data_IF_666763083866
#
_entry.id   IF_666763083866
#
_cell.length_a   1.000
_cell.length_b   1.000
_cell.length_c   1.000
_cell.angle_alpha   90.00
_cell.angle_beta   90.00
_cell.angle_gamma   90.00
#
_symmetry.space_group_name_H-M   'P 1'
#
loop_
_entity.id
_entity.type
_entity.pdbx_description
1 polymer ?
#
# COMPACT_ATOMS: atom_id res chain seq x y z
N UNK A 1 0.22 -25.42 -17.04
CA UNK A 1 -0.42 -24.87 -16.35
C UNK A 1 -0.11 -23.50 -15.04
N UNK A 2 -0.77 -22.29 -14.43
CA UNK A 2 -0.64 -22.22 -13.64
C UNK A 2 -1.39 -22.87 -12.58
N UNK A 3 -0.83 -23.44 -11.56
CA UNK A 3 -1.21 -23.98 -10.75
C UNK A 3 -2.12 -22.58 -9.50
N UNK A 4 -2.58 -22.63 -9.25
CA UNK A 4 -3.51 -21.68 -8.13
C UNK A 4 -2.33 -21.36 -6.77
N UNK A 5 -1.46 -22.18 -6.63
CA UNK A 5 0.06 -21.94 -5.80
C UNK A 5 0.47 -20.84 -6.19
N UNK A 6 0.55 -20.74 -7.45
CA UNK A 6 1.72 -19.63 -7.61
C UNK A 6 1.18 -18.53 -7.67
N UNK A 7 0.14 -17.95 -7.74
CA UNK A 7 -0.34 -16.15 -7.94
C UNK A 7 0.45 -15.47 -6.68
N UNK A 8 1.06 -14.60 -6.70
CA UNK A 8 0.86 -13.68 -4.98
C UNK A 8 0.26 -14.12 -3.61
N UNK A 9 0.44 -14.29 -2.80
CA UNK A 9 0.18 -14.08 -1.45
C UNK A 9 -0.02 -13.17 -0.92
N UNK A 10 -0.77 -12.02 -0.88
CA UNK A 10 -0.30 -10.81 -0.45
C UNK A 10 -1.34 -10.81 1.24
N UNK A 11 -0.28 -10.12 1.78
CA UNK A 11 -0.86 -9.92 3.08
C UNK A 11 -0.42 -8.27 3.88
N UNK A 12 -1.66 -7.85 4.79
CA UNK A 12 -0.89 -6.89 5.43
C UNK A 12 -0.66 -7.33 6.86
N UNK A 13 0.29 -6.71 7.18
CA UNK A 13 0.96 -6.66 8.85
C UNK A 13 0.31 -5.47 9.61
N UNK A 14 0.61 -5.43 10.87
CA UNK A 14 0.44 -4.13 11.82
C UNK A 14 0.58 -2.81 11.25
N UNK A 15 -0.32 -2.01 11.19
CA UNK A 15 0.23 -0.68 10.44
C UNK A 15 0.54 -0.39 11.95
N UNK A 16 1.37 0.95 11.71
CA UNK A 16 1.92 1.85 12.75
C UNK A 16 1.38 3.09 12.87
N UNK A 17 0.36 3.29 13.60
CA UNK A 17 -0.29 4.84 13.94
C UNK A 17 -0.12 5.63 14.37
N UNK A 18 0.32 7.12 13.94
CA UNK A 18 0.95 8.02 14.75
C UNK A 18 -0.32 9.64 14.67
N UNK A 19 -0.90 9.56 15.22
CA UNK A 19 -1.43 11.37 15.56
C UNK A 19 -0.80 12.29 15.29
N UNK A 20 -0.68 13.40 14.23
CA UNK A 20 -0.04 14.14 14.15
C UNK A 20 -0.39 15.76 14.19
N UNK A 21 -2.03 15.56 14.24
CA UNK A 21 -2.63 16.85 14.21
C UNK A 21 -3.91 16.37 14.51
N UNK A 22 -4.65 17.32 14.65
CA UNK A 22 -6.30 17.16 15.34
C UNK A 22 -7.09 16.30 15.14
N UNK A 23 -6.94 16.26 13.71
CA UNK A 23 -7.66 14.98 12.60
C UNK A 23 -6.92 14.48 11.80
N UNK A 24 -5.59 14.63 11.53
CA UNK A 24 -4.41 14.63 11.26
C UNK A 24 -3.41 12.66 11.48
N UNK A 25 -3.77 11.97 10.82
CA UNK A 25 -3.23 10.70 11.00
C UNK A 25 -2.04 10.40 10.13
N UNK A 26 -0.81 9.94 10.73
CA UNK A 26 0.20 8.86 9.86
C UNK A 26 0.09 7.80 10.30
N UNK A 27 -0.27 7.19 9.00
CA UNK A 27 -0.33 5.69 8.78
C UNK A 27 1.17 5.04 7.72
N UNK A 28 1.41 4.00 8.47
CA UNK A 28 2.50 2.76 7.73
C UNK A 28 1.37 1.79 7.45
N UNK A 29 1.67 1.06 6.63
CA UNK A 29 0.56 -0.14 6.58
C UNK A 29 1.42 -0.80 5.75
N UNK A 30 2.31 -2.00 6.70
CA UNK A 30 3.54 -2.73 5.43
C UNK A 30 2.47 -3.75 4.97
N UNK A 31 2.55 -4.16 3.56
CA UNK A 31 2.62 -5.20 3.12
C UNK A 31 3.00 -6.18 2.45
N UNK A 32 3.14 -7.38 2.40
CA UNK A 32 4.02 -8.82 2.28
C UNK A 32 3.13 -9.39 1.51
N UNK A 33 4.27 -10.11 0.89
CA UNK A 33 3.97 -11.06 -0.51
C UNK A 33 4.90 -12.56 0.44
N UNK A 34 3.70 -13.32 0.63
CA UNK A 34 4.48 -14.80 1.03
C UNK A 34 4.88 -15.85 0.24
N UNK A 35 5.14 -15.46 -1.17
CA UNK A 35 5.26 -15.89 -2.31
C UNK A 35 6.34 -15.56 -3.26
N UNK A 36 7.15 -16.82 -3.71
CA UNK A 36 8.21 -16.37 -5.08
C UNK A 36 7.56 -15.64 -5.84
N UNK A 37 6.29 -15.31 -6.78
CA UNK A 37 5.98 -14.53 -7.78
C UNK A 37 5.23 -13.04 -7.41
N UNK A 38 6.09 -11.92 -7.88
CA UNK A 38 6.16 -11.03 -7.87
C UNK A 38 4.18 -10.37 -8.39
N UNK A 39 4.35 -9.30 -7.59
CA UNK A 39 2.68 -8.61 -8.14
C UNK A 39 2.45 -8.33 -9.25
N UNK A 40 4.20 -7.63 -9.50
CA UNK A 40 4.32 -6.67 -10.98
C UNK A 40 5.86 -7.36 -11.16
N UNK A 41 6.47 -7.88 -12.62
CA UNK A 41 7.34 -8.21 -12.78
C UNK A 41 8.05 -6.98 -13.42
N UNK A 42 9.61 -6.93 -13.25
CA UNK A 42 10.64 -5.49 -13.29
C UNK A 42 10.39 -5.32 -14.81
N UNK A 43 10.32 -5.90 -15.88
CA UNK A 43 10.22 -6.08 -17.18
C UNK A 43 8.69 -5.02 -17.94
N UNK A 44 7.83 -5.44 -16.64
CA UNK A 44 6.50 -4.68 -17.16
C UNK A 44 6.87 -3.32 -16.26
N UNK A 45 7.42 -2.99 -15.33
CA UNK A 45 7.68 -1.68 -14.81
C UNK A 45 8.75 -0.75 -15.89
N UNK A 46 9.63 -1.53 -16.33
CA UNK A 46 10.89 -1.24 -17.06
C UNK A 46 9.96 -0.59 -18.50
N UNK A 47 8.79 -1.32 -18.69
CA UNK A 47 8.60 -0.70 -20.51
C UNK A 47 6.91 -0.50 -20.08
N UNK A 48 6.44 -0.14 -18.61
CA UNK A 48 5.06 0.61 -18.62
C UNK A 48 3.89 -0.34 -19.60
N UNK A 49 4.16 -1.61 -19.57
CA UNK A 49 3.80 -2.75 -19.93
C UNK A 49 1.85 -2.77 -19.92
N UNK A 50 1.52 -2.38 -18.54
CA UNK A 50 -0.21 -2.25 -17.49
C UNK A 50 0.13 -1.67 -16.92
N UNK A 51 -0.94 -0.97 -16.32
CA UNK A 51 -1.51 -0.46 -14.92
C UNK A 51 -0.41 -0.71 -13.28
N UNK A 52 0.03 -0.13 -12.91
CA UNK A 52 0.63 -0.34 -11.82
C UNK A 52 -0.35 -1.30 -10.57
N UNK A 53 -0.30 -1.52 -9.56
CA UNK A 53 -0.62 -1.82 -8.47
C UNK A 53 -1.39 -0.64 -7.84
N UNK A 54 -1.99 -0.75 -7.37
CA UNK A 54 -3.28 0.89 -6.61
C UNK A 54 -3.72 0.22 -5.35
N UNK A 55 -3.14 1.65 -4.51
CA UNK A 55 -3.93 1.55 -2.72
C UNK A 55 -4.60 2.71 -2.69
N UNK A 56 -6.06 2.54 -1.97
CA UNK A 56 -6.99 3.49 -1.91
C UNK A 56 -7.13 3.63 -0.68
N UNK A 57 -7.56 4.81 -0.28
CA UNK A 57 -8.37 4.92 1.45
C UNK A 57 -9.44 5.17 1.44
N UNK A 58 -10.45 4.93 1.96
CA UNK A 58 -11.57 5.31 2.36
C UNK A 58 -11.95 5.66 4.16
N UNK A 59 -12.85 6.49 4.61
CA UNK A 59 -13.30 6.79 5.47
C UNK A 59 -12.63 8.21 5.95
N UNK A 60 -11.78 8.86 5.06
CA UNK A 60 -11.08 10.04 5.26
C UNK A 60 -10.31 10.56 3.96
N UNK A 61 -9.59 11.91 4.02
CA UNK A 61 -9.13 12.52 3.01
C UNK A 61 -7.95 12.28 3.00
N UNK A 62 -7.42 11.77 2.21
CA UNK A 62 -6.01 11.57 2.01
C UNK A 62 -5.43 12.81 1.58
N UNK A 63 -4.43 13.19 2.11
CA UNK A 63 -3.50 14.62 1.94
C UNK A 63 -1.98 14.41 0.88
N UNK A 64 -1.97 13.06 1.48
CA UNK A 64 -0.55 12.16 1.22
C UNK A 64 -0.41 10.92 1.11
N UNK A 65 0.17 10.28 0.41
CA UNK A 65 0.50 8.97 -0.15
C UNK A 65 2.03 8.64 -0.47
N UNK A 66 2.69 7.17 -0.08
CA UNK A 66 3.44 6.87 -0.76
C UNK A 66 4.13 5.88 -0.29
N UNK A 67 5.46 5.52 -0.54
CA UNK A 67 5.88 4.21 -0.04
C UNK A 67 7.59 4.73 0.61
N UNK A 68 7.15 3.96 2.13
CA UNK A 68 8.63 4.18 2.95
C UNK A 68 9.82 3.47 2.10
N UNK A 69 10.85 4.42 1.65
CA UNK A 69 11.68 3.61 1.44
C UNK A 69 12.86 3.12 2.65
N UNK A 70 13.06 3.93 3.83
CA UNK A 70 13.90 3.59 4.99
C UNK A 70 12.95 4.01 6.22
N UNK A 71 12.42 3.13 7.14
CA UNK A 71 12.32 3.28 8.29
C UNK A 71 12.68 3.56 9.32
N UNK A 72 13.52 3.77 9.34
CA UNK A 72 15.00 4.49 10.23
C UNK A 72 15.24 5.74 10.28
N UNK A 73 15.20 6.25 8.78
CA UNK A 73 15.23 7.59 8.60
C UNK A 73 14.13 8.45 8.22
N UNK A 74 13.05 7.47 8.49
CA UNK A 74 12.00 8.17 7.91
C UNK A 74 11.98 8.68 6.47
N UNK A 75 12.11 8.17 5.66
CA UNK A 75 12.18 8.41 4.17
C UNK A 75 11.15 7.97 3.58
N UNK A 76 10.22 8.79 2.77
CA UNK A 76 9.06 8.33 2.19
C UNK A 76 9.24 8.65 0.42
N UNK A 77 8.91 7.96 -0.20
CA UNK A 77 8.61 8.37 -1.68
C UNK A 77 7.41 8.91 -1.76
N UNK A 78 6.64 10.31 -1.84
CA UNK A 78 5.82 10.63 -1.66
C UNK A 78 5.08 10.94 -3.05
N UNK A 79 3.70 10.58 -3.26
CA UNK A 79 2.72 10.74 -4.21
C UNK A 79 2.13 12.13 -4.18
N UNK A 80 2.55 13.56 -4.18
CA UNK A 80 1.48 14.60 -4.08
C UNK A 80 0.10 14.55 -4.92
N UNK A 81 0.81 14.36 -5.51
CA UNK A 81 -0.60 14.36 -7.63
C UNK A 81 -1.74 12.76 -7.17
N UNK A 82 -3.04 13.25 -6.91
CA UNK A 82 -3.60 12.29 -6.71
C UNK A 82 -3.36 11.24 -5.14
N UNK A 83 -3.51 11.71 -4.58
CA UNK A 83 -2.74 10.92 -3.09
C UNK A 83 -3.41 9.72 -2.81
N UNK A 84 -4.85 10.21 -3.28
CA UNK A 84 -6.17 8.75 -2.90
C UNK A 84 -6.07 7.72 -3.73
N UNK A 85 -5.26 7.55 -4.60
CA UNK A 85 -4.93 6.63 -5.66
C UNK A 85 -3.26 6.77 -5.76
N UNK A 86 -2.63 5.89 -5.07
CA UNK A 86 -1.31 5.62 -4.78
C UNK A 86 -1.15 4.46 -5.71
N UNK A 87 0.07 4.94 -6.50
CA UNK A 87 0.51 3.63 -7.10
C UNK A 87 1.64 2.74 -6.89
N UNK A 88 1.91 2.07 -6.85
CA UNK A 88 3.12 0.76 -6.01
C UNK A 88 3.13 -0.31 -7.07
N UNK A 89 4.45 0.15 -7.48
CA UNK A 89 5.07 -0.56 -8.56
C UNK A 89 5.10 -2.08 -8.27
N UNK A 90 4.39 -2.32 -7.41
CA UNK A 90 4.28 -4.18 -6.93
C UNK A 90 5.12 -4.43 -5.74
N UNK A 91 4.70 -5.76 -5.40
CA UNK A 91 5.24 -6.71 -4.32
C UNK A 91 6.26 -7.53 -4.41
N UNK A 92 7.32 -7.06 -4.38
CA UNK A 92 8.48 -8.89 -5.16
C UNK A 92 8.27 -10.37 -4.73
N UNK A 93 8.75 -10.85 -5.19
CA UNK A 93 8.73 -11.92 -4.50
C UNK A 93 9.08 -12.60 -3.03
N UNK A 94 8.19 -13.12 -2.30
CA UNK A 94 9.06 -12.80 -0.66
C UNK A 94 9.47 -11.05 -0.06
N UNK A 95 9.18 -10.58 -0.35
CA UNK A 95 9.15 -9.14 -0.85
C UNK A 95 8.51 -8.55 0.42
N UNK A 96 8.64 -7.11 0.71
CA UNK A 96 7.61 -6.71 1.45
C UNK A 96 8.00 -4.95 0.97
N UNK A 97 6.60 -4.14 0.95
CA UNK A 97 6.56 -2.33 0.61
C UNK A 97 5.58 -1.97 1.78
N UNK A 98 6.02 -1.12 2.19
CA UNK A 98 4.97 0.04 3.24
C UNK A 98 4.27 1.37 2.56
N UNK A 99 3.43 0.83 2.85
CA UNK A 99 2.41 2.30 2.04
C UNK A 99 2.45 3.43 3.39
N UNK A 100 2.29 4.42 3.10
CA UNK A 100 2.23 5.73 3.72
C UNK A 100 1.23 6.43 3.35
N UNK A 101 0.73 6.41 3.91
CA UNK A 101 -0.79 7.50 3.99
C UNK A 101 -1.13 8.45 5.36
N UNK A 102 -1.06 10.02 4.85
CA UNK A 102 -1.16 11.13 5.59
C UNK A 102 -2.88 11.45 5.69
N UNK A 103 -3.76 11.14 6.47
CA UNK A 103 -5.26 11.30 6.30
C UNK A 103 -5.44 12.21 7.27
N UNK A 104 -6.58 12.96 7.05
CA UNK A 104 -7.82 13.67 7.76
C UNK A 104 -8.82 12.90 7.70
N UNK A 105 -8.93 12.47 8.96
CA UNK A 105 -10.29 12.52 9.49
C UNK A 105 -10.90 12.56 10.76
N UNK A 106 -12.28 12.74 10.78
CA UNK A 106 -13.18 12.88 12.05
C UNK A 106 -13.24 10.96 12.74
N UNK A 107 -13.26 10.21 11.56
CA UNK A 107 -13.64 8.90 12.00
C UNK A 107 -12.40 8.26 13.03
N UNK A 108 -13.34 7.06 13.44
CA UNK A 108 -12.30 6.24 14.11
C UNK A 108 -11.57 4.94 13.53
N UNK A 109 -12.05 4.71 12.64
CA UNK A 109 -10.96 4.02 11.47
C UNK A 109 -11.36 4.03 9.61
N UNK A 110 -10.36 4.01 9.23
CA UNK A 110 -10.39 3.46 7.72
C UNK A 110 -10.10 2.51 7.25
N UNK A 111 -10.79 2.37 5.90
CA UNK A 111 -10.42 1.36 5.17
C UNK A 111 -9.26 1.04 4.31
N UNK A 112 -7.91 0.56 3.89
CA UNK A 112 -7.18 0.98 2.87
C UNK A 112 -7.18 -1.03 2.03
N UNK A 113 -7.62 0.36 1.19
CA UNK A 113 -7.92 -1.41 -0.29
C UNK A 113 -6.70 -1.35 -1.00
N UNK A 114 -6.04 -2.29 -1.72
CA UNK A 114 -5.02 -2.69 -2.46
C UNK A 114 -5.59 -3.56 -3.56
N UNK A 115 -5.18 -3.05 -4.51
CA UNK A 115 -5.58 -3.50 -5.90
C UNK A 115 -4.37 -4.23 -6.80
N UNK A 116 -4.14 -5.43 -6.53
CA UNK A 116 -3.21 -6.04 -7.51
C UNK A 116 -3.62 -7.09 -8.57
N UNK A 117 -2.88 -6.64 -9.43
CA UNK A 117 -3.51 -7.08 -11.41
C UNK A 117 -3.00 -8.77 -11.30
N UNK A 118 -2.30 -9.63 -10.53
CA UNK A 118 -2.20 -10.79 -10.43
C UNK A 118 -2.93 -11.43 -9.03
N UNK A 119 -3.06 -10.54 -8.23
CA UNK A 119 -3.52 -11.13 -6.83
C UNK A 119 -5.17 -10.98 -6.84
N UNK A 120 -5.76 -9.50 -7.81
CA UNK A 120 -6.64 -9.18 -6.76
C UNK A 120 -6.90 -8.14 -5.82
N UNK A 121 -8.25 -8.17 -5.45
CA UNK A 121 -7.93 -6.91 -3.90
C UNK A 121 -7.85 -7.66 -2.69
N UNK A 122 -7.28 -6.55 -2.69
CA UNK A 122 -7.46 -7.04 -0.59
C UNK A 122 -7.58 -5.64 0.27
N UNK A 123 -8.13 -5.94 1.52
CA UNK A 123 -8.73 -4.55 2.28
C UNK A 123 -8.19 -4.92 3.61
N UNK A 124 -8.07 -3.71 4.01
CA UNK A 124 -8.04 -3.36 5.69
C UNK A 124 -8.29 -2.47 6.55
N UNK A 125 -9.10 -2.98 7.55
CA UNK A 125 -9.88 -1.78 8.49
C UNK A 125 -8.85 -1.26 9.03
N UNK A 126 -8.46 -0.22 9.43
CA UNK A 126 -7.14 0.43 10.51
C UNK A 126 -8.19 1.62 11.55
N UNK A 127 -7.98 0.77 12.70
CA UNK A 127 -8.43 2.15 13.77
C UNK A 127 -7.75 3.04 14.06
N UNK A 128 -8.21 4.23 13.96
CA UNK A 128 -7.55 5.32 14.27
C UNK A 128 -7.41 5.49 15.94
N UNK A 129 -7.41 5.55 16.81
CA UNK A 129 -7.12 5.18 18.27
C UNK A 129 -6.01 6.59 18.63
#
# INVERSE_FOLDING_TARGET
MLNAMNVPKLRFLEPTIKKVGEHLWHIELPLINERAIPTIPSIVIANKLHRLDLATVQGGKVLASGIVKNTYTGQIDLQIHRPERLMVSGVSGFGNTTLYFLVDSLGHEITVNYDSIKRGKLSRQVRLK
#
